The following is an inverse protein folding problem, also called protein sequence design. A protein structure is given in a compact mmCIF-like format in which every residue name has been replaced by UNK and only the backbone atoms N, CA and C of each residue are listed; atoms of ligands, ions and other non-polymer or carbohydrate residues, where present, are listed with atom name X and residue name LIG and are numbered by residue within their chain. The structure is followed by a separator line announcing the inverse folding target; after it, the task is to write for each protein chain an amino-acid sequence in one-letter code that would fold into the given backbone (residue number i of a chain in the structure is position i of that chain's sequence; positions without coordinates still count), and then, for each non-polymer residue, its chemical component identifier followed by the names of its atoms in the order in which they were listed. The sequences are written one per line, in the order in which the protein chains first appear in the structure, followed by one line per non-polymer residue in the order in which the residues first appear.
data_IF_479931967810
#
_entry.id   IF_479931967810
#
_cell.length_a   1.000
_cell.length_b   1.000
_cell.length_c   1.000
_cell.angle_alpha   90.00
_cell.angle_beta   90.00
_cell.angle_gamma   90.00
#
_symmetry.space_group_name_H-M   'P 1'
#
loop_
_entity.id
_entity.type
_entity.pdbx_description
1 polymer ?
#
# COMPACT_ATOMS: atom_id res chain seq x y z
N UNK A 1 3.54 -4.13 10.23
CA UNK A 1 1.92 -5.40 9.93
C UNK A 1 1.31 -4.27 11.40
N UNK A 2 2.01 -3.96 12.59
CA UNK A 2 0.81 -3.01 13.74
C UNK A 2 0.65 -4.61 15.12
N UNK A 3 -0.24 -4.33 15.66
CA UNK A 3 -0.11 -5.58 16.75
C UNK A 3 -1.00 -6.62 15.79
N UNK A 4 -1.00 -7.51 15.99
CA UNK A 4 -1.63 -8.95 15.47
C UNK A 4 -2.34 -9.94 16.56
N UNK A 5 -3.33 -10.96 16.29
CA UNK A 5 -3.68 -11.72 17.21
C UNK A 5 -2.53 -12.93 17.00
N UNK A 6 -2.28 -13.97 18.45
CA UNK A 6 -1.93 -14.87 18.48
C UNK A 6 -2.25 -16.04 19.00
N UNK A 7 -2.54 -17.15 18.20
CA UNK A 7 -3.31 -18.27 19.45
C UNK A 7 -2.05 -19.00 19.93
N UNK A 8 -2.03 -19.33 21.17
CA UNK A 8 -1.31 -20.42 22.19
C UNK A 8 -1.55 -21.31 22.57
N UNK A 9 -0.69 -22.63 22.86
CA UNK A 9 -1.62 -23.16 23.91
C UNK A 9 -1.53 -22.86 25.51
N UNK A 10 -2.49 -23.21 26.31
CA UNK A 10 -2.59 -22.53 27.09
C UNK A 10 -2.91 -24.03 28.43
N UNK A 11 -2.42 -24.91 29.09
CA UNK A 11 -2.47 -25.80 30.35
C UNK A 11 -3.21 -25.14 31.85
N UNK A 12 -4.51 -25.78 31.99
CA UNK A 12 -5.62 -25.49 32.85
C UNK A 12 -5.66 -26.55 33.91
N UNK A 13 -4.67 -27.10 34.87
CA UNK A 13 -5.62 -28.32 36.19
C UNK A 13 -6.47 -27.75 36.95
N UNK A 14 -7.41 -29.19 36.92
CA UNK A 14 -8.31 -28.99 38.05
C UNK A 14 -7.78 -28.07 39.61
N UNK A 15 -8.47 -27.27 39.96
CA UNK A 15 -7.83 -26.53 40.84
C UNK A 15 -6.23 -26.09 41.04
N UNK A 16 -6.03 -25.70 39.90
CA UNK A 16 -4.72 -24.75 39.53
C UNK A 16 -5.30 -23.74 38.69
N UNK A 17 -3.86 -22.53 38.46
CA UNK A 17 -3.81 -21.58 37.88
C UNK A 17 -3.65 -21.99 36.14
N UNK A 18 -4.06 -21.31 35.55
CA UNK A 18 -3.99 -21.70 34.10
C UNK A 18 -2.07 -21.53 33.42
N UNK A 19 -1.55 -22.19 33.01
CA UNK A 19 0.04 -22.16 32.40
C UNK A 19 -0.19 -22.38 31.01
N UNK A 20 0.67 -20.83 31.15
CA UNK A 20 0.27 -20.13 29.37
C UNK A 20 2.01 -20.74 28.61
N UNK A 21 2.14 -21.01 27.61
CA UNK A 21 3.11 -21.86 26.81
C UNK A 21 3.42 -20.08 26.14
N UNK A 22 5.16 -20.07 25.69
CA UNK A 22 5.91 -19.26 25.82
C UNK A 22 5.18 -18.61 24.40
N UNK A 23 4.94 -17.57 23.65
CA UNK A 23 4.67 -17.04 22.42
C UNK A 23 6.41 -16.65 21.72
N UNK A 24 6.61 -17.78 20.50
CA UNK A 24 7.73 -18.11 20.01
C UNK A 24 7.29 -17.95 18.67
N UNK A 25 8.07 -18.13 17.73
CA UNK A 25 8.51 -17.83 16.29
C UNK A 25 7.48 -19.05 15.59
N UNK A 26 7.96 -20.76 16.21
CA UNK A 26 7.44 -21.96 16.34
C UNK A 26 6.87 -22.43 17.69
N UNK A 27 5.77 -22.50 17.38
CA UNK A 27 4.67 -23.26 18.97
C UNK A 27 4.05 -24.54 18.55
N UNK A 28 4.86 -25.35 19.44
CA UNK A 28 4.23 -26.72 19.47
C UNK A 28 3.14 -26.92 20.45
N UNK A 29 1.91 -27.38 19.92
CA UNK A 29 0.62 -27.51 20.94
C UNK A 29 -0.29 -28.71 20.36
N UNK A 30 -1.55 -28.90 20.80
CA UNK A 30 -2.14 -29.52 20.47
C UNK A 30 -2.89 -29.39 18.69
N UNK A 31 -3.40 -30.61 18.03
CA UNK A 31 -3.73 -30.55 17.08
C UNK A 31 -5.01 -29.16 17.41
N UNK A 32 -4.98 -28.29 16.10
CA UNK A 32 -6.08 -27.51 16.12
C UNK A 32 -7.22 -27.78 14.88
N UNK A 33 -8.47 -27.55 15.65
CA UNK A 33 -9.29 -27.68 14.45
C UNK A 33 -9.24 -27.79 13.18
N UNK A 34 -9.77 -28.61 11.79
CA UNK A 34 -9.35 -28.44 10.75
C UNK A 34 -10.46 -27.15 10.49
N UNK A 35 -9.13 -26.00 9.83
CA UNK A 35 -9.48 -24.96 9.13
C UNK A 35 -11.34 -24.68 8.59
N UNK A 36 -11.98 -24.04 8.66
CA UNK A 36 -12.82 -23.29 8.14
C UNK A 36 -13.35 -22.37 7.99
N UNK A 37 -14.25 -21.82 7.04
CA UNK A 37 -14.51 -20.44 6.46
C UNK A 37 -15.81 -20.50 6.71
N UNK A 38 -16.64 -21.63 7.40
CA UNK A 38 -18.17 -21.78 8.18
C UNK A 38 -18.12 -20.33 8.87
N UNK A 39 -18.12 -19.18 8.93
CA UNK A 39 -18.52 -18.04 9.66
C UNK A 39 -19.85 -17.14 9.17
N UNK A 40 -20.40 -16.99 10.06
CA UNK A 40 -21.68 -16.20 9.69
C UNK A 40 -21.32 -14.61 8.87
N UNK A 41 -21.67 -14.45 7.58
CA UNK A 41 -21.53 -13.03 7.04
C UNK A 41 -20.88 -13.84 5.39
N UNK A 42 -21.38 -13.10 4.76
CA UNK A 42 -21.05 -13.05 2.84
C UNK A 42 -19.68 -12.29 2.86
N UNK A 43 -18.94 -11.56 3.86
CA UNK A 43 -17.42 -10.83 3.47
C UNK A 43 -16.20 -11.35 3.56
N UNK A 44 -15.60 -11.09 2.06
CA UNK A 44 -14.01 -11.59 1.94
C UNK A 44 -13.22 -11.43 3.30
N UNK A 45 -12.49 -12.59 3.06
CA UNK A 45 -11.21 -12.56 4.59
C UNK A 45 -10.68 -11.60 4.11
N UNK A 46 -9.83 -10.93 5.08
CA UNK A 46 -9.07 -10.10 5.54
C UNK A 46 -7.71 -10.61 4.69
N UNK A 47 -7.26 -11.32 4.64
CA UNK A 47 -6.01 -12.44 4.06
C UNK A 47 -5.95 -13.13 2.90
N UNK A 48 -7.46 -12.70 2.31
CA UNK A 48 -7.62 -13.09 1.20
C UNK A 48 -6.98 -12.23 0.24
N UNK A 49 -6.76 -12.55 -0.89
CA UNK A 49 -5.87 -11.69 -2.05
C UNK A 49 -7.48 -10.74 -2.66
N UNK A 50 -7.20 -9.51 -2.88
CA UNK A 50 -8.44 -8.36 -3.73
C UNK A 50 -7.76 -8.85 -5.10
N UNK A 51 -8.77 -8.69 -5.22
CA UNK A 51 -9.27 -8.66 -6.97
C UNK A 51 -10.28 -8.06 -7.33
N UNK A 52 -10.18 -6.73 -7.09
CA UNK A 52 -11.56 -5.82 -6.96
C UNK A 52 -11.30 -4.95 -8.30
N UNK A 53 -12.32 -5.23 -9.31
CA UNK A 53 -12.38 -4.07 -10.62
C UNK A 53 -13.76 -3.06 -10.05
N UNK A 54 -13.29 -1.76 -9.96
CA UNK A 54 -14.57 -0.84 -9.45
C UNK A 54 -15.21 -0.46 -10.80
N UNK A 55 -16.41 -1.05 -10.91
CA UNK A 55 -17.33 -0.92 -11.89
C UNK A 55 -18.41 0.57 -11.27
N UNK A 56 -19.24 1.12 -12.12
CA UNK A 56 -20.00 2.37 -11.42
C UNK A 56 -21.38 1.56 -10.69
N UNK A 57 -21.62 1.98 -9.27
CA UNK A 57 -22.38 1.67 -8.51
C UNK A 57 -21.94 0.35 -7.59
N UNK A 58 -20.77 -0.12 -8.34
CA UNK A 58 -20.45 -1.11 -6.94
C UNK A 58 -20.28 -0.90 -5.27
N UNK A 59 -20.34 -2.08 -4.53
CA UNK A 59 -20.12 -1.46 -3.39
C UNK A 59 -18.92 -1.68 -2.92
N UNK A 60 -18.21 -0.63 -1.86
CA UNK A 60 -16.53 -0.72 -1.70
C UNK A 60 -16.80 -2.16 -0.91
N UNK A 61 -15.88 -2.96 -0.84
CA UNK A 61 -15.51 -3.92 0.06
C UNK A 61 -14.86 -3.64 1.57
N UNK A 62 -15.55 -4.33 2.30
CA UNK A 62 -16.27 -4.09 3.56
C UNK A 62 -14.85 -3.63 4.92
N UNK A 63 -13.53 -4.55 4.34
CA UNK A 63 -12.64 -4.39 4.59
C UNK A 63 -11.75 -3.20 4.23
N UNK A 64 -11.88 -2.12 3.38
CA UNK A 64 -11.41 -1.09 2.86
C UNK A 64 -11.35 0.26 4.51
N UNK A 65 -10.41 0.60 4.57
CA UNK A 65 -10.52 1.81 4.98
C UNK A 65 -10.48 3.11 4.04
N UNK A 66 -11.63 3.99 4.49
CA UNK A 66 -11.54 5.49 4.03
C UNK A 66 -10.92 6.27 5.13
N UNK A 67 -10.11 7.34 4.68
CA UNK A 67 -9.80 9.08 5.65
C UNK A 67 -11.30 9.88 4.61
N UNK A 68 -11.64 10.54 5.64
CA UNK A 68 -12.55 11.83 5.38
C UNK A 68 -11.94 12.52 5.86
N UNK A 69 -11.26 13.55 5.21
CA UNK A 69 -10.78 14.18 5.46
C UNK A 69 -11.82 15.69 4.06
N UNK A 70 -11.89 16.74 5.41
CA UNK A 70 -12.99 17.46 4.36
C UNK A 70 -12.38 18.42 3.63
N UNK A 71 -11.47 18.37 2.98
CA UNK A 71 -11.12 19.21 1.63
C UNK A 71 -10.02 19.57 0.34
N UNK A 72 -9.05 18.71 0.76
CA UNK A 72 -8.01 18.00 0.17
C UNK A 72 -7.42 16.80 -0.46
N UNK A 73 -7.73 15.65 0.18
CA UNK A 73 -7.47 14.30 -0.39
C UNK A 73 -8.75 13.35 -0.28
N UNK A 74 -8.58 12.28 -1.20
CA UNK A 74 -9.78 11.09 -0.81
C UNK A 74 -8.55 9.93 -1.02
N UNK A 75 -8.82 9.50 -0.21
CA UNK A 75 -7.67 8.52 0.14
C UNK A 75 -8.96 6.72 1.00
N UNK A 76 -8.25 5.76 0.09
CA UNK A 76 -9.07 4.41 0.08
C UNK A 76 -7.84 3.44 0.59
N UNK A 77 -7.97 2.80 1.45
CA UNK A 77 -6.80 1.90 1.42
C UNK A 77 -7.50 0.44 2.50
N UNK A 78 -6.55 -0.52 2.19
CA UNK A 78 -6.50 -2.07 3.18
C UNK A 78 -5.36 -1.81 4.54
N UNK A 79 -5.38 -2.65 4.92
CA UNK A 79 -4.25 -3.31 6.08
C UNK A 79 -3.63 -4.30 5.59
N UNK A 80 -2.32 -4.24 5.83
CA UNK A 80 -1.61 -4.76 5.25
C UNK A 80 -1.62 -6.29 6.11
N UNK A 81 -1.33 -7.82 5.43
CA UNK A 81 -2.26 -8.75 6.30
C UNK A 81 -0.53 -9.96 6.24
N UNK A 82 0.51 -9.48 4.78
CA UNK A 82 1.35 -10.45 5.30
C UNK A 82 2.82 -9.77 4.97
N UNK A 83 3.65 -10.09 5.35
CA UNK A 83 5.36 -9.47 5.89
C UNK A 83 5.89 -9.32 4.24
N UNK A 84 4.98 -9.91 3.43
CA UNK A 84 5.58 -9.80 1.74
C UNK A 84 4.61 -10.08 1.45
N UNK A 85 4.13 -8.70 0.09
CA UNK A 85 2.86 -8.60 -0.18
C UNK A 85 3.26 -7.74 -1.55
N UNK A 86 2.50 -8.03 -2.28
CA UNK A 86 2.32 -7.53 -3.67
C UNK A 86 0.61 -6.21 -3.82
N UNK A 87 0.72 -5.16 -3.91
CA UNK A 87 -0.25 -4.10 -4.11
C UNK A 87 -0.08 -3.53 -5.14
N UNK A 88 -1.03 -3.24 -6.29
CA UNK A 88 -1.58 -2.41 -7.10
C UNK A 88 -2.80 -1.77 -7.55
N UNK A 89 -2.55 -0.58 -8.42
CA UNK A 89 -3.80 -0.56 -9.19
C UNK A 89 -3.61 0.18 -10.38
N UNK A 90 -4.41 0.04 -11.36
CA UNK A 90 -4.84 1.12 -12.90
C UNK A 90 -4.97 2.52 -12.59
N UNK A 91 -4.35 3.52 -12.82
CA UNK A 91 -4.87 4.66 -12.77
C UNK A 91 -5.54 5.10 -14.55
N UNK A 92 -6.82 4.59 -14.39
CA UNK A 92 -7.20 4.97 -15.93
C UNK A 92 -7.79 6.11 -16.60
N UNK A 93 -7.55 7.34 -15.66
CA UNK A 93 -8.07 8.26 -16.24
C UNK A 93 -7.66 9.26 -15.14
N UNK A 94 -6.77 10.35 -15.76
CA UNK A 94 -6.40 11.45 -14.89
C UNK A 94 -5.39 12.70 -15.61
N UNK A 95 -6.18 14.21 -15.61
CA UNK A 95 -5.60 14.68 -16.65
C UNK A 95 -5.46 16.47 -16.11
N UNK A 96 -4.45 16.21 -15.03
CA UNK A 96 -4.29 17.26 -14.14
C UNK A 96 -3.52 18.39 -15.62
N UNK A 97 -3.85 19.77 -15.25
CA UNK A 97 -3.37 20.47 -15.93
C UNK A 97 -2.25 21.74 -15.50
N UNK A 98 -2.53 21.90 -14.23
CA UNK A 98 -1.50 22.69 -13.49
C UNK A 98 -0.81 22.06 -13.37
N UNK A 99 0.63 22.74 -12.89
CA UNK A 99 1.87 21.80 -12.56
C UNK A 99 1.82 21.99 -10.79
N UNK A 100 1.87 20.39 -10.15
CA UNK A 100 2.36 20.41 -8.62
C UNK A 100 0.53 20.72 -8.38
N UNK A 101 -0.20 21.25 -8.89
CA UNK A 101 -1.56 20.99 -7.96
C UNK A 101 -1.86 19.23 -7.80
N UNK A 102 -2.92 19.19 -8.52
CA UNK A 102 -3.05 17.42 -8.76
C UNK A 102 -2.31 16.58 -8.64
N UNK A 103 -2.45 15.66 -7.31
CA UNK A 103 -1.40 13.89 -8.01
C UNK A 103 -2.77 12.98 -7.44
N UNK A 104 -2.74 11.83 -8.31
CA UNK A 104 -2.90 10.51 -8.15
C UNK A 104 -2.00 9.51 -8.02
N UNK A 105 -2.34 9.02 -6.82
CA UNK A 105 -1.05 7.60 -6.88
C UNK A 105 -1.46 6.06 -5.76
N UNK A 106 -0.56 5.78 -5.45
CA UNK A 106 -0.39 4.47 -4.34
C UNK A 106 0.12 5.04 -3.29
N UNK A 107 -0.06 4.85 -2.08
CA UNK A 107 0.30 4.58 -0.68
C UNK A 107 0.70 3.66 0.11
N UNK A 108 1.73 3.41 0.72
CA UNK A 108 2.09 2.69 1.98
C UNK A 108 2.24 3.81 2.97
N UNK A 109 0.91 3.84 4.22
CA UNK A 109 0.66 4.78 5.16
C UNK A 109 0.31 4.46 6.39
N UNK A 110 1.04 5.17 7.36
CA UNK A 110 1.16 4.42 8.94
C UNK A 110 0.28 6.21 9.31
N UNK A 111 0.43 7.00 8.97
CA UNK A 111 -0.29 8.48 9.25
C UNK A 111 0.19 9.36 8.65
N UNK A 112 -0.87 10.60 8.95
CA UNK A 112 -0.31 11.91 7.89
C UNK A 112 0.83 12.34 7.75
N UNK A 113 1.61 12.16 8.76
CA UNK A 113 2.99 12.66 8.91
C UNK A 113 3.97 11.10 8.87
N UNK A 114 3.76 10.14 8.44
CA UNK A 114 4.06 8.70 8.15
C UNK A 114 3.82 8.13 7.12
N UNK A 115 4.44 8.54 5.78
CA UNK A 115 3.70 7.86 4.67
C UNK A 115 4.83 7.82 3.50
N UNK A 116 4.57 6.88 2.57
CA UNK A 116 5.33 6.71 1.21
C UNK A 116 4.37 6.57 0.02
N UNK A 117 4.47 7.57 -0.82
CA UNK A 117 3.57 7.50 -2.14
C UNK A 117 4.56 7.58 -3.20
N UNK A 118 3.76 7.18 -4.44
CA UNK A 118 4.06 7.10 -5.38
C UNK A 118 2.69 7.25 -6.27
N UNK A 119 3.13 8.61 -7.30
CA UNK A 119 2.10 9.18 -7.30
C UNK A 119 2.32 10.06 -9.08
N UNK A 120 1.64 10.04 -9.98
CA UNK A 120 1.39 10.70 -11.34
C UNK A 120 0.90 12.01 -11.09
N UNK A 121 1.73 13.28 -11.38
CA UNK A 121 1.16 14.63 -11.05
C UNK A 121 2.23 15.58 -13.04
N UNK A 122 1.66 16.17 -12.74
CA UNK A 122 1.85 17.07 -14.14
C UNK A 122 3.15 17.99 -13.55
N UNK A 123 3.85 18.20 -14.25
CA UNK A 123 5.72 19.02 -13.92
C UNK A 123 6.05 19.97 -14.95
N UNK A 124 6.84 20.72 -14.62
CA UNK A 124 7.74 21.01 -15.79
C UNK A 124 8.81 19.87 -16.48
N UNK A 125 9.01 19.49 -17.64
CA UNK A 125 9.78 18.76 -18.34
C UNK A 125 11.16 19.54 -18.56
N UNK A 126 11.26 20.55 -18.45
CA UNK A 126 12.55 21.47 -18.75
C UNK A 126 12.36 21.86 -20.15
N UNK A 127 11.50 21.45 -20.63
CA UNK A 127 11.24 22.45 -22.15
C UNK A 127 10.62 23.25 -22.26
N UNK A 128 10.64 23.98 -23.52
CA UNK A 128 9.67 25.09 -23.80
C UNK A 128 9.16 24.99 -25.31
N UNK A 129 7.47 25.27 -25.55
CA UNK A 129 6.43 25.21 -26.68
C UNK A 129 7.32 26.15 -27.49
N UNK A 130 6.27 26.04 -28.66
CA UNK A 130 7.08 26.56 -29.71
C UNK A 130 6.79 28.22 -29.63
N UNK A 131 5.83 28.36 -28.64
CA UNK A 131 5.45 30.13 -27.56
C UNK A 131 6.12 30.10 -26.92
N UNK A 132 7.52 29.62 -26.13
CA UNK A 132 8.51 30.27 -25.47
C UNK A 132 8.17 29.87 -23.85
N UNK A 133 6.66 29.13 -23.83
CA UNK A 133 6.38 29.03 -22.39
C UNK A 133 7.02 27.41 -21.60
N UNK A 134 7.10 27.51 -20.36
CA UNK A 134 7.14 26.02 -20.31
C UNK A 134 6.34 25.00 -20.37
N UNK A 135 6.81 23.98 -20.90
CA UNK A 135 6.40 22.65 -21.07
C UNK A 135 5.83 21.61 -20.50
N UNK A 136 4.67 21.64 -19.63
CA UNK A 136 4.03 20.47 -18.77
C UNK A 136 4.28 19.30 -19.21
N UNK A 137 4.55 18.19 -18.81
CA UNK A 137 4.39 16.70 -18.76
C UNK A 137 3.86 16.00 -17.07
N UNK A 138 3.52 14.77 -17.64
CA UNK A 138 3.18 13.83 -16.50
C UNK A 138 4.47 13.55 -16.15
N UNK A 139 4.19 13.44 -14.21
CA UNK A 139 5.61 12.82 -14.06
C UNK A 139 5.11 11.75 -13.17
N UNK A 140 6.10 10.61 -12.73
CA UNK A 140 5.71 9.73 -11.64
C UNK A 140 6.84 10.14 -10.75
N UNK A 141 6.33 10.50 -8.80
CA UNK A 141 6.90 11.30 -8.38
C UNK A 141 6.80 10.05 -6.91
N UNK A 142 8.08 9.52 -6.57
CA UNK A 142 8.00 9.14 -5.03
C UNK A 142 8.36 9.48 -3.81
N UNK A 143 7.90 9.51 -3.04
CA UNK A 143 8.12 11.08 -2.24
C UNK A 143 8.02 10.20 -0.56
N UNK A 144 8.77 10.88 0.49
CA UNK A 144 8.50 9.96 1.53
C UNK A 144 8.11 11.31 2.57
N UNK A 145 6.84 11.50 3.63
CA UNK A 145 7.10 12.24 4.35
C UNK A 145 6.60 11.14 6.26
N UNK A 146 7.57 12.04 6.93
CA UNK A 146 8.12 11.55 8.03
C UNK A 146 7.65 12.58 8.79
N UNK A 147 7.35 12.36 10.48
CA UNK A 147 7.70 12.95 12.06
C UNK A 147 8.10 14.00 11.93
N UNK A 148 7.99 15.16 11.69
CA UNK A 148 8.05 16.52 11.88
C UNK A 148 9.13 16.43 12.91
N UNK A 149 10.52 16.84 12.78
CA UNK A 149 11.07 16.95 14.05
C UNK A 149 12.08 16.06 14.64
N UNK A 150 11.40 14.95 14.31
CA UNK A 150 11.99 13.41 14.60
C UNK A 150 13.78 13.21 14.22
N UNK A 151 14.71 13.06 15.38
CA UNK A 151 15.78 12.86 14.70
C UNK A 151 16.62 11.78 14.64
N UNK A 152 15.25 10.81 14.02
CA UNK A 152 15.36 9.64 13.49
C UNK A 152 15.79 9.69 11.82
N UNK A 153 17.17 9.92 11.47
CA UNK A 153 16.99 9.48 10.34
C UNK A 153 17.19 8.35 9.57
N UNK A 154 15.97 8.11 8.91
CA UNK A 154 15.30 7.30 8.36
C UNK A 154 15.88 6.63 7.03
N UNK A 155 17.21 7.11 6.59
CA UNK A 155 18.22 6.99 5.49
C UNK A 155 17.52 7.62 4.14
N UNK A 156 17.52 9.36 4.68
CA UNK A 156 17.78 9.95 3.48
C UNK A 156 16.87 9.81 2.24
N UNK A 157 15.54 9.20 2.24
CA UNK A 157 14.99 8.81 0.46
C UNK A 157 14.58 10.09 0.35
N UNK A 158 15.78 10.33 -0.85
CA UNK A 158 15.03 11.68 -1.57
C UNK A 158 13.97 11.59 -2.78
N UNK A 159 13.64 12.37 -2.71
CA UNK A 159 12.22 12.18 -4.04
C UNK A 159 12.41 12.03 -5.01
N UNK A 160 12.11 11.37 -5.82
CA UNK A 160 12.44 10.32 -7.13
C UNK A 160 11.17 11.02 -7.89
N UNK A 161 11.47 12.14 -8.81
CA UNK A 161 10.47 12.04 -10.19
C UNK A 161 11.23 12.07 -11.52
N UNK A 162 10.68 11.09 -12.19
CA UNK A 162 10.53 10.87 -13.77
C UNK A 162 9.50 11.02 -14.11
N UNK A 163 9.99 11.72 -15.60
CA UNK A 163 8.81 11.74 -16.82
C UNK A 163 8.13 10.49 -17.04
N UNK A 164 7.21 10.36 -17.45
CA UNK A 164 6.54 9.48 -18.20
C UNK A 164 6.77 9.00 -18.56
N UNK A 165 7.02 7.62 -19.05
CA UNK A 165 8.05 6.83 -20.60
C UNK A 165 7.45 6.63 -21.43
N UNK A 166 8.22 7.43 -22.77
CA UNK A 166 7.09 7.11 -23.77
C UNK A 166 6.18 6.25 -24.68
N UNK A 167 4.95 6.26 -24.69
CA UNK A 167 4.13 5.12 -24.91
C UNK A 167 3.73 4.69 -24.15
N UNK A 168 3.69 5.23 -22.83
CA UNK A 168 2.60 4.83 -21.68
C UNK A 168 1.75 5.60 -22.00
N UNK A 169 1.64 7.27 -22.69
CA UNK A 169 0.58 7.76 -22.66
C UNK A 169 -0.80 7.38 -23.75
N UNK A 170 -2.19 8.15 -23.19
CA UNK A 170 -3.39 7.55 -23.88
C UNK A 170 -3.32 5.68 -23.23
N UNK A 171 -2.77 5.03 -22.14
CA UNK A 171 -3.06 3.50 -21.28
C UNK A 171 -3.29 3.73 -20.38
N UNK A 172 -3.86 2.94 -19.42
CA UNK A 172 -4.02 2.68 -17.78
C UNK A 172 -2.33 2.74 -17.30
N UNK A 173 -1.78 3.52 -15.96
CA UNK A 173 -0.94 3.15 -15.92
C UNK A 173 -1.09 2.50 -14.02
N UNK A 174 -0.05 1.52 -14.36
CA UNK A 174 -0.03 0.71 -13.02
C UNK A 174 1.16 1.29 -11.84
N UNK A 175 0.50 1.51 -10.90
CA UNK A 175 1.32 2.17 -9.57
C UNK A 175 0.86 0.20 -8.71
N UNK A 176 2.30 0.16 -7.86
CA UNK A 176 2.31 -0.43 -7.01
C UNK A 176 3.20 -0.29 -6.22
N UNK A 177 2.62 -1.06 -4.89
CA UNK A 177 3.98 -1.45 -3.51
C UNK A 177 3.63 -2.75 -3.47
N UNK A 178 5.33 -3.57 -3.46
CA UNK A 178 5.35 -4.38 -3.02
C UNK A 178 6.47 -4.45 -1.71
N UNK A 179 6.11 -5.31 -0.59
CA UNK A 179 7.05 -5.67 0.58
C UNK A 179 7.82 -6.86 0.10
N UNK A 180 8.83 -6.26 -0.26
CA UNK A 180 9.93 -7.25 -0.99
C UNK A 180 10.70 -8.21 0.03
N UNK A 181 10.58 -7.87 1.52
CA UNK A 181 11.09 -8.59 2.57
C UNK A 181 10.34 -7.77 4.07
N UNK A 182 10.64 -8.31 5.12
CA UNK A 182 10.19 -7.57 6.27
C UNK A 182 10.94 -6.06 6.86
N UNK A 183 11.82 -5.87 6.08
CA UNK A 183 12.57 -4.69 6.00
C UNK A 183 12.22 -3.42 4.99
N UNK A 184 11.97 -3.71 3.49
CA UNK A 184 11.82 -2.80 2.49
C UNK A 184 10.42 -2.80 1.72
N UNK A 185 10.22 -1.97 1.21
CA UNK A 185 8.92 -1.74 0.35
C UNK A 185 9.35 -1.20 -0.99
N UNK A 186 9.40 -1.45 -1.92
CA UNK A 186 9.70 -1.14 -3.27
C UNK A 186 8.34 -0.76 -3.92
N UNK A 187 8.45 0.53 -4.61
CA UNK A 187 7.63 1.23 -5.58
C UNK A 187 7.83 1.12 -7.20
N UNK A 188 6.71 0.68 -7.60
CA UNK A 188 6.79 0.60 -9.20
C UNK A 188 5.70 1.14 -9.81
N UNK A 189 6.19 1.54 -11.39
CA UNK A 189 4.76 1.63 -12.35
C UNK A 189 5.07 0.85 -13.48
N UNK A 190 4.35 0.65 -14.35
CA UNK A 190 4.46 0.27 -15.73
C UNK A 190 3.18 0.97 -16.46
N UNK A 191 3.04 0.75 -17.81
CA UNK A 191 1.70 0.98 -18.91
C UNK A 191 1.33 -0.73 -18.51
N UNK A 192 -0.11 -0.28 -18.58
CA UNK A 192 -0.61 -1.65 -18.85
C UNK A 192 -0.93 -2.21 -20.31
N UNK A 193 -0.10 -1.47 -21.48
CA UNK A 193 0.11 -1.76 -22.24
C UNK A 193 1.37 -2.49 -22.71
N UNK A 194 2.00 -2.21 -21.81
CA UNK A 194 3.85 -2.52 -21.79
C UNK A 194 4.03 -3.14 -20.02
N UNK A 195 2.92 -4.06 -19.67
CA UNK A 195 3.10 -4.68 -18.53
C UNK A 195 4.82 -5.75 -18.42
N UNK A 196 5.69 -5.77 -19.05
CA UNK A 196 6.54 -6.35 -18.70
C UNK A 196 7.93 -5.11 -18.54
N UNK A 197 7.36 -3.67 -19.13
CA UNK A 197 8.62 -2.13 -18.99
C UNK A 197 8.09 -1.63 -17.40
N UNK A 198 8.71 -2.61 -16.39
CA UNK A 198 8.62 -2.25 -14.79
C UNK A 198 9.45 -1.44 -14.58
N UNK A 199 9.12 -0.27 -14.21
CA UNK A 199 9.81 1.22 -13.73
C UNK A 199 9.77 0.84 -12.47
N UNK A 200 10.84 1.21 -11.74
CA UNK A 200 11.31 0.82 -10.41
C UNK A 200 11.49 1.93 -10.08
N UNK A 201 10.51 2.79 -9.08
CA UNK A 201 10.96 4.59 -8.55
C UNK A 201 11.38 4.35 -7.30
N UNK A 202 11.42 3.12 -7.00
CA UNK A 202 12.50 3.21 -5.81
C UNK A 202 12.23 2.28 -4.50
N UNK A 203 12.96 2.22 -3.61
CA UNK A 203 13.05 1.56 -2.43
C UNK A 203 13.42 2.42 -1.05
N UNK A 204 12.44 1.56 -0.10
CA UNK A 204 12.24 2.27 1.03
C UNK A 204 12.49 1.62 2.68
N UNK A 205 13.15 2.12 3.19
CA UNK A 205 12.88 1.22 4.44
C UNK A 205 11.43 0.66 5.25
N UNK A 206 11.09 0.14 5.70
CA UNK A 206 9.62 -0.47 6.14
C UNK A 206 9.97 0.47 7.94
N UNK A 207 10.69 0.48 8.62
CA UNK A 207 11.21 1.69 9.45
C UNK A 207 10.18 2.89 9.21
N UNK A 208 9.96 3.45 8.19
CA UNK A 208 9.82 4.50 7.92
C UNK A 208 8.29 4.61 9.03
N UNK A 209 7.63 3.69 8.38
CA UNK A 209 6.00 3.31 8.38
C UNK A 209 5.99 2.45 10.12
N UNK A 210 6.85 2.72 10.69
CA UNK A 210 7.35 1.86 12.09
C UNK A 210 7.10 2.96 13.31
N UNK A 211 6.34 2.44 14.58
CA UNK A 211 6.45 3.69 15.69
C UNK A 211 5.82 5.42 15.36
N UNK A 212 6.52 5.99 16.17
CA UNK A 212 6.89 7.41 15.98
C UNK A 212 5.44 7.90 16.42
N UNK A 213 4.64 8.62 15.57
CA UNK A 213 3.07 9.47 15.52
C UNK A 213 2.00 8.41 15.32
N UNK A 214 2.34 7.16 14.56
CA UNK A 214 1.17 6.12 14.47
C UNK A 214 1.68 4.97 15.60
N UNK A 215 2.13 4.75 16.91
CA UNK A 215 2.54 3.70 17.72
C UNK A 215 1.65 1.95 17.70
N UNK A 216 0.03 2.43 17.37
CA UNK A 216 -0.74 1.64 17.70
C UNK A 216 -1.19 1.10 16.57
N UNK A 217 -1.27 1.86 15.06
CA UNK A 217 -1.28 1.40 13.55
C UNK A 217 -0.34 0.20 12.99
N UNK A 218 -1.04 -0.38 12.20
CA UNK A 218 -0.63 -1.39 11.38
C UNK A 218 -0.33 -0.48 9.92
N UNK A 219 0.82 -0.52 9.45
CA UNK A 219 0.55 0.03 7.94
C UNK A 219 -0.51 -0.22 6.91
N UNK A 220 -1.01 0.48 6.37
CA UNK A 220 -2.37 0.56 5.33
C UNK A 220 -1.33 0.69 3.83
N UNK A 221 -2.15 0.23 3.25
CA UNK A 221 -1.86 0.64 1.69
C UNK A 221 -2.99 0.75 1.13
N UNK A 222 -2.69 1.54 0.02
CA UNK A 222 -3.81 2.18 -1.17
C UNK A 222 -3.57 3.28 -1.96
N UNK A 223 -5.13 3.76 -2.72
CA UNK A 223 -4.82 4.64 -3.52
C UNK A 223 -5.28 6.22 -2.99
N UNK A 224 -5.22 7.36 -3.57
CA UNK A 224 -5.32 8.36 -3.14
C UNK A 224 -5.20 9.40 -4.54
N UNK A 225 -5.97 10.33 -3.99
CA UNK A 225 -5.91 11.59 -5.21
C UNK A 225 -5.86 12.94 -4.23
N UNK A 226 -5.37 13.61 -5.04
CA UNK A 226 -4.97 15.44 -3.86
C UNK A 226 -4.93 16.48 -4.70
N UNK A 227 -5.16 17.20 -4.57
CA UNK A 227 -4.81 18.66 -4.73
C UNK A 227 -3.79 19.29 -4.18
N UNK A 228 -2.91 18.71 -3.56
CA UNK A 228 -1.91 19.28 -2.73
C UNK A 228 -1.81 20.39 -2.16
N UNK A 229 -3.12 20.71 -1.55
CA UNK A 229 -3.10 21.94 -0.94
C UNK A 229 -3.76 23.13 -2.27
N UNK A 230 -4.14 22.87 -3.02
CA UNK A 230 -4.34 23.83 -4.34
C UNK A 230 -5.83 23.70 -4.62
N UNK A 231 -6.40 24.37 -5.67
CA UNK A 231 -7.51 24.67 -5.61
C UNK A 231 -8.28 23.54 -6.68
N UNK A 232 -7.49 22.70 -7.69
CA UNK A 232 -7.55 21.44 -8.58
C UNK A 232 -8.75 20.90 -7.72
N UNK A 233 -9.54 20.78 -9.26
CA UNK A 233 -10.74 19.41 -9.15
C UNK A 233 -10.45 18.50 -9.90
N UNK A 234 -9.12 18.07 -10.56
CA UNK A 234 -9.03 17.52 -11.55
C UNK A 234 -9.77 15.87 -10.62
N UNK A 235 -10.53 14.82 -11.02
CA UNK A 235 -10.84 13.81 -11.11
C UNK A 235 -9.96 12.49 -11.29
N UNK A 236 -9.89 11.38 -10.73
CA UNK A 236 -9.26 10.69 -10.91
C UNK A 236 -9.78 9.23 -10.83
N UNK A 237 -9.67 8.13 -12.12
CA UNK A 237 -10.24 6.90 -12.10
C UNK A 237 -9.26 5.77 -11.70
N UNK A 238 -9.13 5.42 -10.90
CA UNK A 238 -8.64 4.44 -10.17
C UNK A 238 -9.44 2.89 -10.58
N UNK A 239 -8.81 1.82 -10.90
CA UNK A 239 -9.35 0.34 -11.49
C UNK A 239 -8.44 -0.67 -10.84
N UNK A 240 -8.71 -2.10 -10.93
CA UNK A 240 -8.25 -3.12 -10.88
C UNK A 240 -7.52 -3.15 -9.84
N UNK A 241 -7.87 -3.23 -8.40
CA UNK A 241 -7.41 -3.12 -7.47
C UNK A 241 -6.99 -4.51 -7.36
N UNK A 242 -5.51 -4.52 -7.00
CA UNK A 242 -5.35 -6.29 -6.64
C UNK A 242 -3.57 -6.08 -5.36
N UNK A 243 -4.40 -6.95 -4.29
CA UNK A 243 -3.55 -7.28 -3.01
C UNK A 243 -3.08 -8.40 -3.45
N UNK A 244 -2.27 -8.83 -3.15
CA UNK A 244 -1.85 -10.50 -3.21
C UNK A 244 -0.37 -10.65 -1.84
N UNK A 245 -0.99 -11.15 -0.44
CA UNK A 245 0.16 -12.11 0.34
C UNK A 245 1.10 -12.82 -0.26
N UNK A 246 2.17 -12.79 -0.39
CA UNK A 246 3.47 -13.26 -0.93
C UNK A 246 3.89 -14.54 0.57
N UNK A 247 3.77 -14.40 1.12
CA UNK A 247 4.60 -15.03 3.04
C UNK A 247 4.88 -14.20 3.66
N UNK A 248 5.19 -14.71 5.35
CA UNK A 248 5.58 -13.82 6.07
C UNK A 248 6.46 -14.77 6.09
N UNK A 249 7.28 -13.60 6.72
CA UNK A 249 9.30 -13.71 7.49
C UNK A 249 8.65 -14.06 8.91
N UNK A 250 9.16 -15.11 9.69
CA UNK A 250 8.95 -15.26 10.84
C UNK A 250 10.20 -15.67 11.87
N UNK A 251 10.72 -14.58 11.31
CA UNK A 251 12.53 -14.63 12.01
C UNK A 251 13.77 -15.84 11.76
N UNK A 252 14.86 -15.19 11.92
CA UNK A 252 15.79 -15.97 11.79
C UNK A 252 16.18 -15.98 10.50
N UNK A 253 15.85 -15.37 9.25
CA UNK A 253 15.64 -15.93 7.68
C UNK A 253 14.93 -16.73 7.43
N UNK A 254 13.78 -17.18 8.26
CA UNK A 254 12.78 -18.24 7.93
C UNK A 254 11.40 -17.75 7.01
N UNK A 255 11.07 -18.26 6.25
CA UNK A 255 9.59 -17.81 5.74
C UNK A 255 8.56 -18.83 5.56
N UNK A 256 7.23 -18.56 5.65
CA UNK A 256 5.95 -19.28 5.74
C UNK A 256 5.50 -18.73 4.19
N UNK A 257 5.51 -19.30 3.75
CA UNK A 257 5.26 -19.01 1.92
C UNK A 257 3.49 -19.06 2.06
N UNK A 258 2.82 -17.82 1.10
CA UNK A 258 1.56 -17.49 1.27
C UNK A 258 0.80 -19.01 0.77
N UNK A 259 -0.44 -19.61 1.71
CA UNK A 259 -1.15 -20.34 1.13
C UNK A 259 -2.44 -19.92 1.51
N UNK A 260 -3.09 -19.85 0.49
CA UNK A 260 -4.31 -19.51 0.05
C UNK A 260 -4.96 -20.74 0.69
N UNK A 261 -6.33 -19.91 1.14
CA UNK A 261 -7.17 -21.40 2.30
C UNK A 261 -7.58 -21.89 0.57
N UNK A 262 -7.77 -23.29 0.62
CA UNK A 262 -8.44 -24.14 0.03
C UNK A 262 -9.67 -24.78 1.08
N UNK A 263 -10.91 -24.95 0.04
CA UNK A 263 -11.51 -25.67 1.30
C UNK A 263 -11.60 -26.96 0.04
N UNK A 264 -10.97 -27.96 1.17
CA UNK A 264 -10.63 -29.48 0.72
C UNK A 264 -11.76 -30.29 1.22
#
# INVERSE_FOLDING_TARGET
MGRETVLFPVTWEADAWPVLSPVQGHISGWPLPKRTRDVRGSVAFVGDPDVVDFHPGSKIPAHFVHLTSPQEMSLIMRVQTDTRFVFSVDVVDFSPEKEGEEETGVTAFLTQTQHLDLGIVMLDTGKRDKRGKEELGLHMRLRVTNVPGSAVNFGGVETVVRPLPRGWEGAPIRLGVKAVNETHYEFFAASVRKPREVEVMGTAPATILSGGDGPFTGTLVGAYATSNGGAGKTESYVSRWRYQGKGQDIGNGETVPYTPFVVG
#
